data_IF_079820796191
#
_entry.id   IF_079820796191
#
_cell.length_a   1.000
_cell.length_b   1.000
_cell.length_c   1.000
_cell.angle_alpha   90.00
_cell.angle_beta   90.00
_cell.angle_gamma   90.00
#
_symmetry.space_group_name_H-M   'P 1'
#
loop_
_entity.id
_entity.type
_entity.pdbx_description
1 polymer ?
#
# COMPACT_ATOMS: atom_id res chain seq x y z
N UNK A 1 -13.45 26.27 -4.90
CA UNK A 1 -12.34 24.97 -4.17
C UNK A 1 -12.07 23.79 -5.34
N UNK A 2 -10.48 23.94 -6.03
CA UNK A 2 -10.50 23.23 -7.06
C UNK A 2 -10.05 21.49 -6.56
N UNK A 3 -10.38 20.68 -7.03
CA UNK A 3 -10.07 19.23 -6.48
C UNK A 3 -8.98 18.89 -7.02
N UNK A 4 -8.36 18.56 -6.24
CA UNK A 4 -6.83 17.75 -6.54
C UNK A 4 -7.06 16.40 -7.24
N UNK A 5 -6.95 16.82 -8.46
CA UNK A 5 -7.14 14.93 -9.67
C UNK A 5 -5.70 14.39 -9.41
N UNK A 6 -5.80 13.15 -9.89
CA UNK A 6 -4.62 12.40 -10.46
C UNK A 6 -3.85 12.99 -11.29
N UNK A 7 -3.62 13.59 -11.95
CA UNK A 7 -2.17 14.83 -12.62
C UNK A 7 -1.33 15.58 -11.88
N UNK A 8 -2.63 16.60 -10.80
CA UNK A 8 -2.49 17.23 -9.76
C UNK A 8 -1.08 16.27 -8.64
N UNK A 9 -1.90 15.04 -8.50
CA UNK A 9 -0.79 14.26 -7.44
C UNK A 9 0.08 14.02 -8.52
N UNK A 10 0.32 13.19 -9.33
CA UNK A 10 1.63 12.41 -9.97
C UNK A 10 2.71 14.12 -10.31
N UNK A 11 2.19 14.98 -10.85
CA UNK A 11 2.84 16.21 -10.84
C UNK A 11 3.80 16.50 -9.06
N UNK A 12 3.28 16.42 -7.86
CA UNK A 12 3.57 16.25 -6.60
C UNK A 12 4.77 15.43 -6.42
N UNK A 13 4.53 14.20 -7.00
CA UNK A 13 5.35 13.32 -7.18
C UNK A 13 6.94 13.15 -7.32
N UNK A 14 6.59 14.30 -8.87
CA UNK A 14 7.79 14.77 -9.01
C UNK A 14 8.62 15.89 -8.45
N UNK A 15 8.10 16.53 -7.39
CA UNK A 15 8.32 17.39 -6.70
C UNK A 15 9.27 17.05 -5.39
N UNK A 16 8.49 15.95 -4.80
CA UNK A 16 8.66 15.33 -3.17
C UNK A 16 9.45 14.19 -4.04
N UNK A 17 9.30 12.93 -4.72
CA UNK A 17 10.20 11.84 -4.96
C UNK A 17 11.69 12.34 -5.17
N UNK A 18 12.35 11.66 -4.66
CA UNK A 18 14.21 11.51 -4.72
C UNK A 18 14.01 10.73 -6.00
N UNK A 19 15.43 10.50 -6.37
CA UNK A 19 16.34 10.33 -7.74
C UNK A 19 15.84 8.72 -8.22
N UNK A 20 15.67 7.91 -7.14
CA UNK A 20 14.89 6.60 -6.78
C UNK A 20 13.89 6.21 -6.64
N UNK A 21 12.64 7.23 -6.25
CA UNK A 21 11.75 7.45 -5.90
C UNK A 21 10.49 6.80 -7.65
N UNK A 22 9.61 5.72 -6.91
CA UNK A 22 9.48 5.56 -8.39
C UNK A 22 7.84 6.02 -8.65
N UNK A 23 7.91 6.91 -9.93
CA UNK A 23 6.78 7.72 -10.45
C UNK A 23 5.59 6.49 -10.59
N UNK A 24 4.29 7.37 -9.81
CA UNK A 24 3.27 6.74 -10.84
C UNK A 24 2.87 6.72 -12.36
N UNK A 25 3.16 7.85 -12.52
CA UNK A 25 3.17 7.95 -14.25
C UNK A 25 4.03 7.20 -14.97
N UNK A 26 5.19 6.49 -14.27
CA UNK A 26 5.75 5.52 -14.79
C UNK A 26 5.69 4.01 -15.16
N UNK A 27 4.75 3.86 -14.24
CA UNK A 27 3.88 2.76 -13.80
C UNK A 27 4.12 1.98 -15.18
N UNK A 28 3.84 0.26 -15.36
CA UNK A 28 4.19 -0.59 -16.61
C UNK A 28 2.66 -0.81 -17.04
N UNK A 29 1.99 -0.43 -16.21
CA UNK A 29 0.20 -0.79 -16.38
C UNK A 29 0.16 -2.16 -15.54
N UNK A 30 -1.43 -2.59 -16.04
CA UNK A 30 -1.83 -3.55 -15.60
C UNK A 30 -2.06 -4.72 -16.67
N UNK A 31 -1.80 -5.98 -16.03
CA UNK A 31 -1.81 -7.04 -17.08
C UNK A 31 -3.35 -7.03 -18.04
N UNK A 32 -4.25 -6.31 -17.25
CA UNK A 32 -5.82 -6.18 -17.97
C UNK A 32 -5.41 -4.51 -18.34
N UNK A 33 -5.53 -4.26 -19.21
CA UNK A 33 -5.14 -2.48 -19.43
C UNK A 33 -7.08 -2.01 -18.98
N UNK A 34 -6.40 -0.81 -17.80
CA UNK A 34 -7.42 -0.09 -17.63
C UNK A 34 -7.78 1.13 -17.84
N UNK A 35 -8.59 2.16 -17.84
CA UNK A 35 -8.93 3.35 -18.02
C UNK A 35 -8.26 4.13 -16.38
N UNK A 36 -6.96 5.28 -16.67
CA UNK A 36 -6.87 5.74 -15.47
C UNK A 36 -8.13 6.48 -14.57
N UNK A 37 -7.65 6.31 -13.01
CA UNK A 37 -9.09 7.01 -12.45
C UNK A 37 -8.62 8.34 -12.37
N UNK A 38 -9.43 9.36 -12.33
CA UNK A 38 -9.22 10.73 -12.46
C UNK A 38 -8.92 11.31 -11.21
N UNK A 39 -9.41 10.63 -10.32
CA UNK A 39 -8.57 11.22 -8.80
C UNK A 39 -7.58 10.68 -8.25
N UNK A 40 -7.26 9.32 -8.93
CA UNK A 40 -6.39 8.24 -7.68
C UNK A 40 -5.24 8.22 -8.64
N UNK A 41 -3.99 8.54 -7.85
CA UNK A 41 -2.78 7.58 -8.92
C UNK A 41 -3.00 5.89 -8.96
N UNK A 42 -2.44 5.12 -10.04
CA UNK A 42 -1.97 3.81 -10.02
C UNK A 42 -2.15 2.92 -8.92
N UNK A 43 -1.17 3.69 -8.17
CA UNK A 43 -0.59 2.99 -6.67
C UNK A 43 -1.83 3.24 -5.96
N UNK A 44 -2.19 4.45 -5.81
CA UNK A 44 -3.92 4.21 -4.80
C UNK A 44 -4.27 3.52 -4.99
N UNK A 45 -4.90 3.12 -6.48
CA UNK A 45 -5.65 2.54 -6.69
C UNK A 45 -5.49 1.19 -6.74
N UNK A 46 -4.50 0.19 -6.84
CA UNK A 46 -4.04 -0.66 -6.27
C UNK A 46 -3.88 -1.07 -4.99
N UNK A 47 -3.37 -0.40 -4.08
CA UNK A 47 -3.88 -0.10 -2.71
C UNK A 47 -5.31 -0.50 -2.24
N UNK A 48 -6.28 0.55 -2.80
CA UNK A 48 -7.52 0.37 -2.62
C UNK A 48 -7.97 -0.85 -3.20
N UNK A 49 -7.65 -1.32 -4.12
CA UNK A 49 -8.14 -2.76 -4.64
C UNK A 49 -7.97 -3.96 -3.50
N UNK A 50 -6.40 -3.85 -2.92
CA UNK A 50 -5.77 -4.71 -1.73
C UNK A 50 -6.68 -4.64 -0.90
N UNK A 51 -6.91 -3.27 -0.44
CA UNK A 51 -7.66 -3.12 0.83
C UNK A 51 -9.13 -3.71 0.49
N UNK A 52 -9.94 -3.51 0.08
CA UNK A 52 -11.44 -4.15 -0.33
C UNK A 52 -11.31 -5.52 -0.96
N UNK A 53 -9.93 -5.93 -1.28
CA UNK A 53 -10.62 -7.54 -1.80
C UNK A 53 -10.90 -8.14 -0.36
N UNK A 54 -11.38 -9.33 -1.05
CA UNK A 54 -12.06 -10.91 -0.03
C UNK A 54 -10.28 -11.46 0.17
N UNK A 55 -9.70 -11.92 -0.65
CA UNK A 55 -8.56 -12.06 0.35
C UNK A 55 -7.70 -11.72 1.92
N UNK A 56 -7.51 -10.54 1.57
CA UNK A 56 -6.86 -9.31 2.34
C UNK A 56 -8.05 -9.67 3.39
N UNK A 57 -9.25 -9.23 3.57
CA UNK A 57 -10.07 -9.25 4.41
C UNK A 57 -10.16 -10.65 5.16
N UNK A 58 -9.59 -11.69 4.45
CA UNK A 58 -10.15 -13.13 5.34
C UNK A 58 -8.29 -12.91 6.33
N UNK A 59 -7.64 -12.02 6.20
CA UNK A 59 -6.37 -11.65 7.05
C UNK A 59 -6.92 -11.76 8.44
N UNK A 60 -8.16 -11.35 8.43
CA UNK A 60 -8.78 -10.79 10.26
C UNK A 60 -9.22 -11.91 11.01
N UNK A 61 -9.11 -13.23 9.62
CA UNK A 61 -9.57 -14.60 10.49
C UNK A 61 -8.38 -15.48 10.87
N UNK A 62 -6.96 -14.84 10.42
CA UNK A 62 -6.03 -15.34 10.77
C UNK A 62 -5.24 -15.08 12.24
N UNK A 63 -5.23 -16.13 13.10
CA UNK A 63 -4.01 -15.32 14.34
C UNK A 63 -2.70 -15.35 13.97
N UNK A 64 -1.80 -14.81 14.33
CA UNK A 64 -0.63 -14.88 14.84
C UNK A 64 -0.36 -14.74 16.24
N UNK A 65 0.42 -15.91 16.61
CA UNK A 65 0.43 -15.80 18.08
C UNK A 65 2.12 -15.32 18.13
N UNK A 66 2.14 -13.99 18.77
CA UNK A 66 3.69 -13.61 19.30
C UNK A 66 3.80 -14.59 20.39
N UNK A 67 5.39 -14.66 20.95
CA UNK A 67 5.45 -14.84 22.06
C UNK A 67 5.82 -13.88 23.66
N UNK A 68 5.01 -13.33 23.94
CA UNK A 68 5.26 -12.21 25.03
C UNK A 68 5.57 -12.56 25.86
N UNK A 69 6.43 -12.32 26.82
CA UNK A 69 6.52 -12.43 28.70
C UNK A 69 5.59 -12.06 29.42
N UNK A 70 4.88 -11.60 28.94
CA UNK A 70 3.27 -11.04 29.56
C UNK A 70 2.45 -11.22 29.30
N UNK A 71 2.16 -12.54 28.31
CA UNK A 71 0.58 -12.89 28.20
C UNK A 71 0.23 -12.91 27.04
N UNK A 72 -0.91 -13.67 26.64
CA UNK A 72 -1.16 -13.99 25.45
C UNK A 72 -1.89 -12.81 24.38
N UNK A 73 -1.17 -12.22 23.57
CA UNK A 73 -1.32 -11.26 22.78
C UNK A 73 -1.39 -12.30 21.22
N UNK A 74 -2.30 -11.77 21.53
CA UNK A 74 -3.09 -12.59 19.77
C UNK A 74 -3.33 -11.58 18.84
N UNK A 75 -2.39 -11.41 17.63
CA UNK A 75 -2.71 -10.06 16.51
C UNK A 75 -3.35 -11.46 15.13
N UNK A 76 -4.07 -10.68 14.90
CA UNK A 76 -4.84 -11.05 13.20
C UNK A 76 -3.58 -10.54 12.21
N UNK A 77 -3.29 -10.95 11.14
CA UNK A 77 -2.55 -10.69 9.98
C UNK A 77 -3.38 -9.61 9.71
N UNK A 78 -3.89 -9.50 9.37
CA UNK A 78 -4.77 -8.13 9.25
C UNK A 78 -3.60 -6.50 10.07
N UNK A 79 -3.82 -6.61 11.23
CA UNK A 79 -3.53 -5.85 12.28
C UNK A 79 -2.11 -5.59 11.78
N UNK A 80 -1.12 -7.22 11.83
CA UNK A 80 0.17 -7.42 11.57
C UNK A 80 0.40 -6.57 10.43
N UNK A 81 -0.34 -6.51 9.09
CA UNK A 81 0.27 -5.70 8.24
C UNK A 81 -0.17 -4.56 7.40
N UNK A 82 -1.42 -3.98 8.86
CA UNK A 82 -1.84 -2.55 8.36
C UNK A 82 -0.47 -2.03 9.14
N UNK A 83 0.29 -2.86 10.68
CA UNK A 83 1.19 -2.19 10.97
C UNK A 83 2.47 -1.90 10.07
N UNK A 84 2.63 -2.91 9.14
CA UNK A 84 4.01 -2.96 8.40
C UNK A 84 3.61 -1.98 7.33
N UNK A 85 2.77 -1.91 7.37
CA UNK A 85 2.23 -0.99 5.74
C UNK A 85 2.67 0.38 6.22
N UNK A 86 2.28 0.66 7.81
CA UNK A 86 2.41 1.80 8.31
C UNK A 86 3.72 2.31 8.70
N UNK A 87 4.59 1.37 8.88
CA UNK A 87 6.10 1.42 9.29
C UNK A 87 6.60 2.02 7.82
N UNK A 88 6.37 0.83 6.76
CA UNK A 88 7.22 1.16 5.67
C UNK A 88 6.90 2.69 5.05
N UNK A 89 5.48 2.92 4.87
CA UNK A 89 5.32 4.12 4.50
C UNK A 89 6.39 5.17 5.74
N UNK A 90 6.51 5.34 6.57
CA UNK A 90 6.93 6.27 7.68
C UNK A 90 8.38 6.10 7.53
N UNK A 91 8.87 5.31 6.35
CA UNK A 91 10.40 4.77 6.20
C UNK A 91 10.72 5.57 4.80
N UNK A 92 9.45 5.05 3.82
CA UNK A 92 9.55 5.57 2.47
C UNK A 92 9.43 7.24 2.53
N UNK A 93 9.05 7.47 3.01
CA UNK A 93 8.62 9.02 3.04
C UNK A 93 10.16 9.90 3.53
N UNK A 94 10.81 9.73 4.28
CA UNK A 94 12.04 10.59 4.26
C UNK A 94 13.10 10.50 3.12
N UNK A 95 13.02 9.11 2.97
CA UNK A 95 13.91 8.11 1.52
C UNK A 95 13.60 9.27 0.26
N UNK A 96 12.41 9.79 -0.12
CA UNK A 96 11.67 10.14 -1.32
C UNK A 96 11.39 9.06 -1.91
N UNK A 97 11.13 7.72 -1.51
CA UNK A 97 10.03 6.55 -1.93
C UNK A 97 8.53 7.08 -2.23
N UNK A 98 8.00 6.50 -3.30
CA UNK A 98 6.75 6.64 -3.39
C UNK A 98 6.30 5.64 -2.59
N UNK A 99 5.18 6.42 -1.48
CA UNK A 99 4.76 5.88 -0.44
C UNK A 99 3.31 5.14 -0.65
N UNK A 100 2.22 5.27 -1.47
CA UNK A 100 1.49 4.75 -1.83
C UNK A 100 1.79 3.19 -2.87
N UNK A 101 2.87 3.14 -3.32
CA UNK A 101 3.25 1.99 -3.88
C UNK A 101 4.04 0.92 -2.64
N UNK A 102 4.80 1.58 -2.05
CA UNK A 102 5.33 1.13 -0.91
C UNK A 102 4.24 0.35 -0.06
N UNK A 103 3.01 1.16 0.74
CA UNK A 103 1.96 0.36 1.11
C UNK A 103 1.18 -0.32 0.51
N UNK A 104 1.34 -0.67 -0.77
CA UNK A 104 0.69 -1.38 -1.25
C UNK A 104 1.14 -2.26 -1.39
N UNK A 105 2.58 -2.56 -1.71
CA UNK A 105 3.26 -3.82 -1.29
C UNK A 105 3.28 -4.18 -0.27
N UNK A 106 3.40 -3.75 0.67
CA UNK A 106 3.49 -4.04 2.15
C UNK A 106 2.05 -4.98 2.70
N UNK A 107 1.10 -4.31 1.42
CA UNK A 107 -0.67 -4.76 2.16
C UNK A 107 -0.75 -5.95 1.78
N UNK A 108 -0.07 -5.83 0.11
CA UNK A 108 -0.21 -7.45 -0.32
C UNK A 108 0.67 -8.61 -0.11
N UNK A 109 1.69 -8.14 0.67
CA UNK A 109 2.72 -9.28 0.78
C UNK A 109 1.99 -10.62 1.39
N UNK A 110 1.17 -10.72 2.29
CA UNK A 110 0.89 -11.38 2.77
C UNK A 110 -0.66 -12.69 1.82
N UNK A 111 -1.04 -11.98 1.17
CA UNK A 111 -2.14 -12.28 0.52
C UNK A 111 -1.48 -13.60 -0.66
N UNK A 112 -0.22 -13.92 -1.03
CA UNK A 112 0.50 -15.09 -1.84
C UNK A 112 0.61 -15.77 -0.94
N UNK A 113 0.66 -15.56 0.15
CA UNK A 113 1.35 -17.36 1.26
C UNK A 113 -0.08 -18.12 1.46
N UNK A 114 0.14 -19.14 1.03
CA UNK A 114 -0.63 -20.36 1.49
C UNK A 114 -0.63 -20.62 2.83
N UNK A 115 -1.84 -20.72 3.32
CA UNK A 115 -2.25 -21.16 4.38
C UNK A 115 -1.40 -22.05 5.25
#
# INVERSE_FOLDING_TARGET
MALVNRVDLEERERVLLGPLGRLSEESLGRAAPEEPDPLRTCYQCDRDRILHSKSFRRLAHKTQVFLAPEGDHYRTRLIHTLEVAQVARSIARPLGLNEDLTEAIALGHDLGHTP
#
